data_IF_515918596086
#
_entry.id   IF_515918596086
#
_cell.length_a   1.000
_cell.length_b   1.000
_cell.length_c   1.000
_cell.angle_alpha   90.00
_cell.angle_beta   90.00
_cell.angle_gamma   90.00
#
_symmetry.space_group_name_H-M   'P 1'
#
loop_
_entity.id
_entity.type
_entity.pdbx_description
1 polymer ?
#
# COMPACT_ATOMS: atom_id res chain seq x y z
N UNK A 1 28.10 -58.82 3.03
CA UNK A 1 28.73 -58.06 2.53
C UNK A 1 27.79 -56.58 1.69
N UNK A 2 27.81 -55.84 2.23
CA UNK A 2 26.79 -54.68 3.00
C UNK A 2 26.90 -53.53 1.83
N UNK A 3 25.12 -53.76 0.88
CA UNK A 3 25.40 -52.41 0.60
C UNK A 3 24.60 -51.19 1.11
N UNK A 4 25.03 -49.99 1.42
CA UNK A 4 24.02 -49.25 1.72
C UNK A 4 24.54 -47.56 1.84
N UNK A 5 24.74 -46.45 0.79
CA UNK A 5 25.24 -45.52 0.40
C UNK A 5 24.15 -44.78 -0.76
N UNK A 6 22.93 -45.36 -1.26
CA UNK A 6 22.74 -44.83 -2.33
C UNK A 6 21.49 -43.73 -2.04
N UNK A 7 20.52 -44.09 -0.17
CA UNK A 7 19.23 -43.49 -0.63
C UNK A 7 19.18 -41.68 -0.01
N UNK A 8 20.21 -41.44 0.31
CA UNK A 8 20.33 -39.90 1.31
C UNK A 8 20.43 -38.73 0.34
N UNK A 9 20.55 -39.09 -1.17
CA UNK A 9 20.47 -37.85 -2.16
C UNK A 9 18.97 -37.68 -2.82
N UNK A 10 18.59 -38.53 -3.03
CA UNK A 10 16.93 -38.44 -3.21
C UNK A 10 15.76 -37.49 -2.27
N UNK A 11 16.15 -37.74 -0.81
CA UNK A 11 15.17 -36.91 0.16
C UNK A 11 15.53 -35.19 0.43
N UNK A 12 16.97 -34.74 -0.13
CA UNK A 12 17.52 -33.44 -0.26
C UNK A 12 16.63 -32.23 -1.51
N UNK A 13 16.48 -33.41 -2.79
CA UNK A 13 16.10 -32.73 -3.35
C UNK A 13 14.55 -32.26 -3.57
N UNK A 14 13.62 -33.26 -2.89
CA UNK A 14 12.21 -33.31 -2.52
C UNK A 14 11.75 -32.13 -1.89
N UNK A 15 12.76 -31.46 -0.42
CA UNK A 15 12.39 -30.63 0.06
C UNK A 15 12.81 -29.31 -0.60
N UNK A 16 13.43 -29.03 -2.05
CA UNK A 16 13.57 -27.46 -2.38
C UNK A 16 12.54 -27.15 -3.37
N UNK A 17 11.34 -28.24 -3.28
CA UNK A 17 10.66 -27.68 -4.57
C UNK A 17 9.27 -26.77 -3.51
N UNK A 18 9.34 -26.67 -2.36
CA UNK A 18 7.77 -26.65 -1.43
C UNK A 18 8.68 -25.04 -0.90
N UNK A 19 9.07 -24.37 -1.59
CA UNK A 19 9.22 -23.13 -1.85
C UNK A 19 7.96 -22.24 -2.28
N UNK A 20 6.88 -21.88 -1.30
CA UNK A 20 5.84 -21.76 -1.21
C UNK A 20 5.95 -19.68 -2.00
N UNK A 21 5.45 -19.98 -3.73
CA UNK A 21 4.92 -18.60 -4.33
C UNK A 21 4.17 -18.14 -3.12
N UNK A 22 5.07 -16.91 -2.79
CA UNK A 22 4.43 -15.70 -1.90
C UNK A 22 3.30 -15.23 -2.72
N UNK A 23 2.03 -15.40 -2.72
CA UNK A 23 0.76 -14.62 -3.43
C UNK A 23 0.41 -13.52 -3.43
N UNK A 24 0.51 -12.07 -3.78
CA UNK A 24 -0.26 -11.07 -3.82
C UNK A 24 -1.30 -11.33 -2.85
N UNK A 25 -0.90 -10.71 -1.99
CA UNK A 25 -2.37 -10.65 -0.71
C UNK A 25 -2.94 -9.04 -1.20
N UNK A 26 -4.48 -9.25 -1.17
CA UNK A 26 -5.04 -8.20 -1.85
C UNK A 26 -5.94 -7.99 0.07
N UNK A 27 -5.43 -6.56 -0.17
CA UNK A 27 -6.46 -6.37 1.34
C UNK A 27 -7.19 -4.87 1.14
N UNK A 28 -8.43 -4.62 1.77
CA UNK A 28 -9.24 -3.32 1.77
C UNK A 28 -8.56 -2.63 3.40
N UNK A 29 -8.34 -1.40 3.32
CA UNK A 29 -7.63 -0.69 4.49
C UNK A 29 -9.42 0.22 4.65
N UNK A 30 -9.68 -0.16 5.53
CA UNK A 30 -11.05 1.39 5.86
C UNK A 30 -10.04 1.58 7.42
N UNK A 31 -11.47 3.21 8.19
CA UNK A 31 -10.19 3.62 8.98
C UNK A 31 -11.43 3.32 10.46
N UNK A 32 -12.41 1.78 9.98
CA UNK A 32 -13.21 2.20 10.97
C UNK A 32 -13.19 1.50 12.40
N UNK A 33 -11.92 0.82 12.33
CA UNK A 33 -11.45 0.48 13.34
C UNK A 33 -10.42 0.81 14.55
N UNK A 34 -10.33 2.16 13.45
CA UNK A 34 -8.94 2.98 14.50
C UNK A 34 -9.68 4.11 15.37
N UNK A 35 -9.18 4.35 16.00
CA UNK A 35 -8.88 5.19 17.30
C UNK A 35 -7.85 6.20 17.09
N UNK A 36 -8.01 7.54 16.45
CA UNK A 36 -7.55 8.66 16.13
C UNK A 36 -7.84 9.07 17.20
N UNK A 37 -7.17 9.65 18.19
CA UNK A 37 -7.62 10.90 18.74
C UNK A 37 -7.61 11.94 17.93
N UNK A 38 -8.33 13.05 18.04
CA UNK A 38 -8.32 14.29 17.09
C UNK A 38 -7.45 15.21 17.71
N UNK A 39 -5.92 15.27 16.89
CA UNK A 39 -5.17 15.71 17.19
C UNK A 39 -4.48 15.72 15.70
N UNK A 40 -3.99 16.85 15.61
CA UNK A 40 -3.35 17.24 13.54
C UNK A 40 -2.25 16.34 13.69
N UNK A 41 -1.86 15.05 13.58
CA UNK A 41 -1.03 14.20 13.24
C UNK A 41 -0.81 14.86 11.72
N UNK A 42 0.61 14.68 11.60
CA UNK A 42 1.61 14.65 10.33
C UNK A 42 2.08 13.54 9.90
N UNK A 43 1.36 12.72 10.30
CA UNK A 43 2.26 10.65 9.83
C UNK A 43 1.15 9.90 11.08
N UNK A 44 0.47 8.81 10.49
CA UNK A 44 -0.06 7.96 11.70
C UNK A 44 0.27 6.29 10.55
N UNK A 45 -0.14 5.29 11.07
CA UNK A 45 0.47 3.65 10.61
C UNK A 45 -1.16 3.16 11.12
N UNK A 46 -1.93 2.38 9.36
CA UNK A 46 -2.88 1.69 9.63
C UNK A 46 -2.06 -0.28 8.65
N UNK A 47 -2.48 -0.85 9.60
CA UNK A 47 -1.97 -2.11 8.86
C UNK A 47 -0.23 -2.12 8.29
N UNK A 48 0.56 -2.09 8.80
CA UNK A 48 2.01 -1.83 7.79
C UNK A 48 1.87 -1.00 6.59
N UNK A 49 1.20 0.28 6.53
CA UNK A 49 1.04 1.46 5.77
C UNK A 49 1.22 2.27 6.95
N UNK A 50 2.17 3.84 6.27
CA UNK A 50 1.93 4.90 6.69
C UNK A 50 1.45 5.99 5.62
N UNK A 51 0.69 6.95 6.48
CA UNK A 51 0.15 8.03 6.13
C UNK A 51 0.86 9.61 6.15
N UNK A 52 0.73 10.52 5.08
CA UNK A 52 1.80 11.43 5.67
C UNK A 52 1.58 12.35 5.21
N UNK A 53 1.06 13.93 5.92
CA UNK A 53 1.04 15.23 4.89
C UNK A 53 1.69 16.13 5.48
N UNK A 54 1.74 17.33 4.98
CA UNK A 54 2.73 18.83 5.30
C UNK A 54 1.96 19.56 6.41
N UNK A 55 0.52 19.09 6.20
CA UNK A 55 -0.75 20.26 6.77
C UNK A 55 -1.08 19.52 8.25
N UNK A 56 -1.41 18.27 8.09
CA UNK A 56 -2.01 17.86 9.40
C UNK A 56 -3.44 16.90 8.60
N UNK A 57 -3.78 15.89 9.27
CA UNK A 57 -5.14 14.90 8.63
C UNK A 57 -5.72 14.31 10.17
N UNK A 58 -6.94 14.02 10.05
CA UNK A 58 -7.70 13.35 11.36
C UNK A 58 -8.61 12.52 10.76
N UNK A 59 -8.97 10.98 11.50
CA UNK A 59 -9.75 10.27 11.26
C UNK A 59 -11.20 11.11 12.00
N UNK A 60 -12.03 11.01 10.95
CA UNK A 60 -13.96 11.45 11.37
C UNK A 60 -14.77 10.55 10.78
N UNK A 61 -15.55 10.83 11.54
CA UNK A 61 -17.36 9.95 10.68
C UNK A 61 -17.67 11.12 10.22
N UNK A 62 -17.37 11.67 8.46
CA UNK A 62 -18.58 13.03 8.18
C UNK A 62 -19.75 12.72 8.25
N UNK A 63 -20.23 13.85 8.47
CA UNK A 63 -21.52 13.87 8.40
C UNK A 63 -22.10 14.58 6.71
N UNK A 64 -23.31 15.01 6.06
CA UNK A 64 -23.50 15.18 5.24
C UNK A 64 -23.71 16.87 5.33
N UNK A 65 -23.77 17.62 6.47
CA UNK A 65 -23.37 19.03 6.67
C UNK A 65 -22.16 19.53 6.03
N UNK A 66 -20.97 18.66 6.34
CA UNK A 66 -19.77 19.53 6.04
C UNK A 66 -19.08 18.53 4.64
N UNK A 67 -19.59 17.92 3.98
CA UNK A 67 -18.90 16.95 2.84
C UNK A 67 -19.76 15.90 2.28
N UNK A 68 -19.11 15.59 1.27
CA UNK A 68 -19.24 13.82 1.47
C UNK A 68 -19.35 12.83 2.52
N UNK A 69 -20.14 12.48 2.73
CA UNK A 69 -20.34 10.94 3.79
C UNK A 69 -21.11 10.03 3.29
N UNK A 70 -20.21 8.54 3.83
CA UNK A 70 -20.16 7.15 3.46
C UNK A 70 -21.29 6.41 5.04
N UNK A 71 -21.15 7.50 5.81
CA UNK A 71 -21.21 6.69 7.51
C UNK A 71 -20.31 6.64 7.97
N UNK A 72 -18.98 6.18 7.09
CA UNK A 72 -17.91 5.18 7.93
C UNK A 72 -16.86 6.31 8.70
N UNK A 73 -15.82 5.81 9.11
CA UNK A 73 -14.59 6.95 9.32
C UNK A 73 -14.02 7.03 8.34
N UNK A 74 -13.30 8.04 7.76
CA UNK A 74 -12.86 8.23 6.72
C UNK A 74 -11.00 9.44 7.10
N UNK A 75 -10.40 9.50 6.40
CA UNK A 75 -9.25 10.25 6.30
C UNK A 75 -9.56 11.42 6.05
N UNK A 76 -9.46 12.43 7.01
CA UNK A 76 -9.74 13.98 5.92
C UNK A 76 -8.33 14.42 6.10
N UNK A 77 -8.07 15.53 5.58
CA UNK A 77 -6.63 15.91 5.00
C UNK A 77 -6.40 17.04 3.69
N UNK A 78 -5.86 18.29 4.60
CA UNK A 78 -6.23 19.22 3.36
C UNK A 78 -5.10 18.95 1.87
N UNK A 79 -6.07 19.15 0.53
CA UNK A 79 -5.53 18.75 -0.42
C UNK A 79 -5.37 20.31 -1.10
N UNK A 80 -5.83 21.40 -1.13
CA UNK A 80 -5.83 22.57 -1.53
C UNK A 80 -3.94 23.19 -1.90
N UNK A 81 -4.31 23.47 -2.98
CA UNK A 81 -3.08 24.02 -3.47
C UNK A 81 -1.95 23.40 -3.37
N UNK A 82 -1.18 23.17 -2.14
CA UNK A 82 0.36 22.76 -2.41
C UNK A 82 0.02 21.18 -0.94
N UNK A 83 -1.37 21.08 -0.61
CA UNK A 83 -1.75 19.97 0.18
C UNK A 83 -2.05 18.58 -0.37
N UNK A 84 -1.57 18.10 0.17
CA UNK A 84 -1.22 16.09 0.02
C UNK A 84 -1.07 15.83 1.14
N UNK A 85 -1.88 13.82 0.79
CA UNK A 85 -1.19 12.83 1.54
C UNK A 85 -0.93 12.18 0.98
N UNK A 86 0.11 11.46 1.29
CA UNK A 86 1.16 10.16 1.25
C UNK A 86 1.07 8.96 1.65
N UNK A 87 0.83 8.15 0.92
CA UNK A 87 0.75 6.19 1.66
C UNK A 87 1.44 6.06 1.13
N UNK A 88 2.52 5.04 1.89
CA UNK A 88 3.88 4.34 1.52
C UNK A 88 3.49 3.00 2.72
N UNK A 89 4.19 2.06 2.54
CA UNK A 89 4.23 0.98 2.88
C UNK A 89 5.70 0.99 3.75
N UNK A 90 5.44 0.66 5.48
CA UNK A 90 6.21 1.14 6.14
C UNK A 90 7.55 0.07 6.53
N UNK A 91 7.30 -1.24 5.71
CA UNK A 91 8.23 -2.15 5.80
C UNK A 91 9.08 -1.57 4.47
N UNK A 92 8.83 -0.62 3.77
CA UNK A 92 9.38 -0.46 2.32
C UNK A 92 9.13 -1.08 1.06
N UNK A 93 8.29 -2.14 1.32
CA UNK A 93 8.09 -3.24 0.41
C UNK A 93 7.01 -2.88 -0.94
N UNK A 94 7.12 -2.81 -1.77
CA UNK A 94 6.35 -2.28 -3.07
C UNK A 94 4.75 -2.95 -2.93
N UNK A 95 3.85 -2.14 -3.23
CA UNK A 95 2.25 -2.77 -3.10
C UNK A 95 2.31 -1.94 -4.74
N UNK A 96 0.65 -2.29 -5.26
CA UNK A 96 -0.41 -2.09 -6.08
C UNK A 96 -1.21 -1.17 -5.34
N UNK A 97 -2.00 0.12 -5.72
CA UNK A 97 -3.35 0.28 -5.59
C UNK A 97 -4.06 0.11 -6.46
N UNK A 98 -5.31 -0.66 -5.77
CA UNK A 98 -6.04 -1.39 -6.95
C UNK A 98 -7.50 -0.14 -7.24
N UNK A 99 -8.12 0.36 -5.97
CA UNK A 99 -9.10 1.04 -5.71
C UNK A 99 -8.86 1.82 -4.56
N UNK A 100 -9.46 3.27 -4.40
CA UNK A 100 -9.81 4.04 -3.48
C UNK A 100 -10.98 4.97 -3.54
N UNK A 101 -11.60 5.14 -2.50
CA UNK A 101 -12.93 5.84 -2.15
C UNK A 101 -12.51 7.42 -2.21
N UNK A 102 -13.38 8.09 -2.58
CA UNK A 102 -12.91 9.57 -2.62
C UNK A 102 -14.12 10.88 -2.55
N UNK A 103 -14.12 11.77 -1.11
CA UNK A 103 -14.89 12.66 -1.45
C UNK A 103 -14.68 14.18 -0.79
N UNK A 104 -15.01 15.25 -1.46
CA UNK A 104 -14.90 16.98 -0.63
C UNK A 104 -15.01 16.40 0.48
N UNK A 105 -14.58 17.42 1.07
CA UNK A 105 -14.93 17.81 2.75
C UNK A 105 -15.13 19.23 3.13
N UNK A 106 -14.81 20.00 4.61
CA UNK A 106 -14.41 20.93 4.76
C UNK A 106 -14.11 22.28 3.37
N UNK A 107 -13.97 23.26 3.42
CA UNK A 107 -13.84 24.02 2.81
C UNK A 107 -13.27 23.83 1.24
N UNK A 108 -14.01 22.49 0.74
CA UNK A 108 -13.70 22.27 -0.61
C UNK A 108 -14.55 23.07 -1.77
N UNK A 109 -15.75 23.88 -1.46
CA UNK A 109 -16.80 24.42 -2.10
C UNK A 109 -17.61 23.42 -2.46
N UNK A 110 -18.48 24.11 -3.45
CA UNK A 110 -20.28 24.00 -4.09
C UNK A 110 -19.81 22.83 -5.34
N UNK A 111 -18.89 23.07 -6.10
CA UNK A 111 -18.65 22.43 -7.33
C UNK A 111 -17.52 21.34 -7.44
N UNK A 112 -17.72 20.10 -8.07
CA UNK A 112 -16.46 19.25 -8.56
C UNK A 112 -15.48 19.61 -8.56
N UNK A 113 -13.85 19.05 -8.16
CA UNK A 113 -12.90 19.59 -8.65
C UNK A 113 -11.62 18.02 -8.93
N UNK A 114 -10.85 19.09 -9.69
CA UNK A 114 -9.45 17.56 -10.04
C UNK A 114 -8.43 17.42 -8.83
N UNK A 115 -9.12 16.09 -8.61
CA UNK A 115 -7.42 15.46 -7.67
C UNK A 115 -6.55 14.96 -8.61
N UNK A 116 -5.21 15.28 -8.13
CA UNK A 116 -3.73 14.57 -8.71
C UNK A 116 -3.95 13.39 -7.84
N UNK A 117 -3.33 12.02 -8.42
CA UNK A 117 -2.86 10.98 -7.91
C UNK A 117 -1.90 11.01 -8.63
N UNK A 118 -0.53 11.29 -7.63
CA UNK A 118 1.14 11.07 -8.05
C UNK A 118 1.50 9.19 -7.37
N UNK A 119 1.70 8.38 -8.22
CA UNK A 119 2.62 7.17 -7.82
C UNK A 119 4.02 7.38 -8.45
N UNK A 120 4.54 6.86 -7.07
CA UNK A 120 6.13 6.74 -7.54
C UNK A 120 6.87 5.55 -7.42
N UNK A 121 7.04 4.95 -8.47
CA UNK A 121 7.36 3.75 -9.15
C UNK A 121 8.60 3.37 -8.40
N UNK A 122 8.93 1.47 -8.60
CA UNK A 122 10.10 1.03 -7.61
C UNK A 122 11.27 1.67 -8.26
N UNK A 123 11.61 2.10 -9.68
CA UNK A 123 12.55 2.80 -10.25
C UNK A 123 12.94 4.20 -10.18
N UNK A 124 11.79 4.74 -9.46
CA UNK A 124 11.36 6.21 -9.40
C UNK A 124 10.61 7.10 -9.97
N UNK A 125 10.48 6.13 -11.00
CA UNK A 125 9.79 7.18 -12.06
C UNK A 125 7.77 7.36 -11.72
N UNK A 126 7.69 8.47 -12.16
CA UNK A 126 6.32 9.05 -11.81
C UNK A 126 5.02 8.63 -12.46
N UNK A 127 3.80 8.54 -12.34
CA UNK A 127 2.93 8.00 -13.02
C UNK A 127 1.77 8.95 -12.35
N UNK A 128 1.03 9.79 -12.94
CA UNK A 128 -0.14 10.76 -12.51
C UNK A 128 -1.22 10.51 -13.06
N UNK A 129 -2.05 11.07 -12.21
CA UNK A 129 -4.18 10.63 -13.22
C UNK A 129 -5.05 11.53 -12.13
N UNK A 130 -5.64 11.83 -12.78
CA UNK A 130 -6.50 13.41 -12.40
C UNK A 130 -7.89 12.54 -12.42
N UNK A 131 -8.61 12.67 -11.20
CA UNK A 131 -9.96 12.07 -10.90
C UNK A 131 -10.88 13.27 -10.77
N UNK A 132 -11.78 13.20 -10.70
CA UNK A 132 -12.84 14.26 -10.46
C UNK A 132 -13.64 13.99 -8.58
N UNK A 133 -13.61 14.96 -7.60
CA UNK A 133 -14.25 14.46 -6.99
C UNK A 133 -15.22 15.84 -6.17
N UNK A 134 -16.44 14.79 -5.95
CA UNK A 134 -17.81 15.24 -5.71
C UNK A 134 -17.62 16.07 -4.38
N UNK A 135 -18.43 17.65 -4.24
CA UNK A 135 -18.65 18.13 -2.89
C UNK A 135 -19.19 17.00 -1.64
N UNK A 136 -20.05 16.44 -2.20
CA UNK A 136 -21.37 16.19 -1.95
C UNK A 136 -21.25 14.47 -1.71
N UNK A 137 -20.87 13.63 -2.32
CA UNK A 137 -20.51 12.31 -2.66
C UNK A 137 -19.50 11.97 -2.93
N UNK A 138 -19.32 10.61 -1.96
CA UNK A 138 -18.17 9.72 -1.94
C UNK A 138 -18.32 9.26 -3.43
N UNK A 139 -17.25 9.07 -3.95
CA UNK A 139 -16.84 8.38 -5.56
C UNK A 139 -15.58 7.77 -5.19
N UNK A 140 -16.02 6.17 -6.26
CA UNK A 140 -15.14 5.07 -6.21
C UNK A 140 -14.17 4.99 -7.31
N UNK A 141 -12.73 5.00 -7.12
CA UNK A 141 -11.83 4.72 -8.83
C UNK A 141 -11.24 3.35 -8.43
N UNK A 142 -11.14 2.43 -9.59
CA UNK A 142 -10.36 1.19 -9.80
C UNK A 142 -9.21 1.76 -10.60
N UNK A 143 -8.44 1.33 -10.34
CA UNK A 143 -6.90 1.45 -10.66
C UNK A 143 -6.02 0.04 -11.29
N UNK A 144 -5.93 0.19 -12.59
CA UNK A 144 -5.18 -0.85 -13.19
C UNK A 144 -3.27 -0.22 -13.42
N UNK A 145 -2.46 1.08 -13.35
CA UNK A 145 -1.75 1.72 -13.73
C UNK A 145 -1.02 1.92 -12.75
N UNK A 146 -1.56 1.66 -11.15
CA UNK A 146 -0.54 2.31 -10.00
C UNK A 146 -0.23 0.90 -9.61
N UNK A 147 0.75 -0.13 -10.13
CA UNK A 147 1.43 -0.85 -9.95
C UNK A 147 2.87 -0.64 -9.69
N UNK A 148 3.52 -1.69 -8.35
CA UNK A 148 5.05 -1.60 -8.20
C UNK A 148 5.31 -0.24 -7.62
N UNK A 149 4.41 0.25 -6.81
CA UNK A 149 4.79 1.44 -6.11
C UNK A 149 5.58 1.62 -4.80
N UNK A 150 6.30 2.62 -4.40
CA UNK A 150 6.80 2.89 -3.20
C UNK A 150 6.17 3.89 -2.17
N UNK A 151 5.21 4.80 -3.13
CA UNK A 151 4.42 5.61 -2.71
C UNK A 151 3.47 5.88 -3.31
N UNK A 152 2.40 6.50 -2.97
CA UNK A 152 1.28 7.43 -3.84
C UNK A 152 0.59 8.69 -2.84
N UNK A 153 0.92 10.14 -3.80
CA UNK A 153 0.27 11.26 -3.55
C UNK A 153 -0.92 11.58 -3.75
N UNK A 154 -2.35 11.63 -2.85
CA UNK A 154 -3.35 12.32 -3.43
C UNK A 154 -3.19 13.55 -3.15
N UNK A 155 -3.59 14.52 -4.21
CA UNK A 155 -3.12 16.18 -3.94
C UNK A 155 -3.25 16.82 -4.96
N UNK A 156 -2.55 18.43 -4.83
CA UNK A 156 -3.49 19.35 -5.98
C UNK A 156 -4.76 19.98 -6.44
N UNK A 157 -5.81 19.38 -5.32
CA UNK A 157 -6.63 20.43 -5.73
C UNK A 157 -6.78 21.81 -5.56
N UNK A 158 -7.63 22.94 -6.31
CA UNK A 158 -7.29 24.02 -6.26
C UNK A 158 -7.55 24.79 -4.65
N UNK A 159 -8.70 23.78 -3.79
CA UNK A 159 -8.64 24.58 -2.65
C UNK A 159 -9.37 23.06 -1.79
N UNK A 160 -8.78 23.50 -0.14
CA UNK A 160 -10.20 22.51 0.66
C UNK A 160 -9.69 21.18 1.04
N UNK A 161 -10.41 20.49 1.75
CA UNK A 161 -10.55 19.14 2.59
C UNK A 161 -10.85 18.23 1.65
N UNK A 162 -10.38 16.97 1.57
CA UNK A 162 -11.28 15.75 1.17
C UNK A 162 -10.91 14.91 2.03
N UNK A 163 -11.63 13.46 1.83
CA UNK A 163 -12.21 12.52 2.54
C UNK A 163 -11.22 11.36 1.52
N UNK A 164 -11.11 10.33 2.14
CA UNK A 164 -10.45 9.37 1.92
C UNK A 164 -10.46 7.89 2.44
N UNK A 165 -11.12 7.06 1.92
CA UNK A 165 -11.30 5.82 2.63
C UNK A 165 -11.41 4.37 1.77
N UNK A 166 -11.66 3.20 2.26
CA UNK A 166 -11.56 2.12 1.70
C UNK A 166 -10.66 1.68 0.42
N UNK A 167 -9.19 1.95 0.98
CA UNK A 167 -7.89 1.98 0.10
C UNK A 167 -7.81 0.49 -0.25
N UNK A 168 -7.85 0.17 -1.78
CA UNK A 168 -7.48 -1.17 -1.73
C UNK A 168 -6.10 -1.34 -2.32
N UNK A 169 -5.45 -2.29 -1.73
CA UNK A 169 -4.08 -2.33 -2.01
C UNK A 169 -3.84 -3.77 -2.23
N UNK A 170 -2.85 -4.42 -2.96
CA UNK A 170 -1.58 -5.42 -2.82
C UNK A 170 -0.23 -5.28 -2.78
N UNK A 171 0.13 -5.75 -1.75
CA UNK A 171 1.27 -5.98 -1.10
C UNK A 171 2.56 -6.91 -2.42
N UNK A 172 3.18 -6.60 -3.14
CA UNK A 172 3.88 -7.47 -4.13
C UNK A 172 4.62 -8.34 -3.39
N UNK A 173 4.75 -9.53 -3.65
CA UNK A 173 6.18 -10.11 -2.62
C UNK A 173 6.90 -9.69 -3.15
N UNK A 174 8.31 -9.83 -2.13
CA UNK A 174 9.65 -10.07 -2.78
C UNK A 174 10.01 -11.12 -3.98
N UNK A 175 10.10 -11.01 -4.83
CA UNK A 175 10.60 -11.97 -5.59
C UNK A 175 11.36 -13.22 -4.90
N UNK A 176 11.14 -14.04 -4.75
CA UNK A 176 11.58 -15.54 -3.93
C UNK A 176 13.01 -15.43 -4.65
N UNK A 177 13.74 -14.20 -5.73
CA UNK A 177 14.86 -14.48 -5.63
C UNK A 177 15.82 -14.65 -4.50
N UNK A 178 15.43 -13.66 -3.54
CA UNK A 178 16.45 -13.90 -2.49
C UNK A 178 16.05 -14.83 -1.45
N UNK A 179 15.10 -15.56 -1.18
CA UNK A 179 15.12 -17.12 -0.99
C UNK A 179 15.96 -18.15 -1.76
N UNK A 180 15.61 -18.01 -2.95
CA UNK A 180 16.43 -18.65 -3.80
C UNK A 180 18.12 -18.53 -3.82
N UNK A 181 18.51 -17.53 -3.75
CA UNK A 181 20.11 -17.17 -3.38
C UNK A 181 20.59 -17.78 -2.32
N UNK A 182 19.75 -17.50 -1.37
CA UNK A 182 20.00 -17.64 -0.10
C UNK A 182 20.10 -19.44 0.29
N UNK A 183 18.85 -20.02 -0.58
CA UNK A 183 19.33 -21.54 -0.91
C UNK A 183 20.20 -21.97 -1.47
N UNK A 184 20.77 -21.23 -3.10
CA UNK A 184 21.59 -21.80 -3.35
C UNK A 184 22.76 -21.86 -2.87
N UNK A 185 23.05 -20.05 -1.97
CA UNK A 185 24.44 -20.44 -1.23
C UNK A 185 24.37 -21.10 -0.07
N UNK A 186 23.34 -21.76 0.27
CA UNK A 186 23.12 -22.38 1.70
C UNK A 186 23.86 -23.87 0.79
N UNK A 187 23.10 -24.03 -0.06
CA UNK A 187 23.34 -25.41 -0.61
C UNK A 187 25.11 -25.57 -1.24
N UNK A 188 25.62 -24.40 -1.38
CA UNK A 188 26.90 -24.42 -1.66
C UNK A 188 27.85 -24.88 -0.84
N UNK A 189 26.96 -24.05 0.68
CA UNK A 189 28.42 -23.87 1.95
C UNK A 189 27.81 -26.02 2.23
N UNK A 190 26.44 -26.19 2.11
CA UNK A 190 26.85 -27.98 2.72
C UNK A 190 27.35 -28.97 1.43
N UNK A 191 27.62 -28.84 0.28
CA UNK A 191 28.48 -29.44 -0.70
C UNK A 191 30.18 -29.24 -0.49
N UNK A 192 30.45 -27.98 0.20
CA UNK A 192 31.91 -27.74 0.67
C UNK A 192 32.03 -28.40 1.84
N UNK A 193 31.68 -28.22 2.85
CA UNK A 193 31.37 -28.78 3.88
C UNK A 193 31.48 -30.28 3.96
N UNK A 194 30.77 -31.36 3.02
CA UNK A 194 30.85 -32.50 2.91
C UNK A 194 31.90 -33.00 2.11
N UNK A 195 32.78 -32.16 1.46
CA UNK A 195 33.83 -32.49 0.55
C UNK A 195 35.43 -32.51 1.85
N UNK A 196 35.10 -31.66 2.86
CA UNK A 196 36.21 -31.56 3.70
C UNK A 196 36.08 -32.37 5.30
N UNK A 197 35.26 -33.43 4.89
CA UNK A 197 35.19 -35.00 6.04
C UNK A 197 34.93 -35.84 5.17
#
# INVERSE_FOLDING_TARGET
>A
MTRKTLSSVALALSLALSSAFAEAVTETRDFNDQTLTPTTTTRFFIDGFSFATGVGHALIVPNTRYGASNGTMSLAYYAGGNGFETLASRSGALFDLLRFDVGGYNNFGTQSQWLTLTGVRQDGSELSSRFEVSPTVFQSYALDSFTNLRSVRFGELSRGYVLLDNLRVSTVPEPSSYALMFAGLGLLVAVRARRRR
#
